data_IF_851763122928
#
_entry.id   IF_851763122928
#
_cell.length_a   1.000
_cell.length_b   1.000
_cell.length_c   1.000
_cell.angle_alpha   90.00
_cell.angle_beta   90.00
_cell.angle_gamma   90.00
#
_symmetry.space_group_name_H-M   'P 1'
#
loop_
_entity.id
_entity.type
_entity.pdbx_description
1 polymer ?
#
# COMPACT_ATOMS: atom_id res chain seq x y z
N UNK A 1 14.12 46.90 -10.19
CA UNK A 1 14.07 45.01 -10.84
C UNK A 1 15.21 44.40 -9.76
N UNK A 2 14.50 43.58 -9.30
CA UNK A 2 15.18 42.85 -7.95
C UNK A 2 15.25 41.41 -8.01
N UNK A 3 16.17 40.68 -8.68
CA UNK A 3 16.24 39.47 -8.77
C UNK A 3 16.19 38.45 -7.43
N UNK A 4 15.03 38.07 -7.77
CA UNK A 4 15.06 36.77 -5.96
C UNK A 4 15.87 35.36 -6.14
N UNK A 5 16.14 35.26 -5.76
CA UNK A 5 16.94 33.86 -5.67
C UNK A 5 16.32 32.76 -4.78
N UNK A 6 15.50 32.15 -5.67
CA UNK A 6 15.02 30.78 -5.01
C UNK A 6 16.05 30.02 -4.35
N UNK A 7 16.00 29.77 -3.36
CA UNK A 7 16.45 28.42 -2.51
C UNK A 7 16.01 27.27 -2.66
N UNK A 8 16.35 26.53 -3.30
CA UNK A 8 15.96 25.02 -3.66
C UNK A 8 16.37 24.88 -1.94
N UNK A 9 15.43 23.74 -1.30
CA UNK A 9 15.68 23.20 -0.13
C UNK A 9 16.03 21.87 -0.77
N UNK A 10 17.43 21.38 -0.21
CA UNK A 10 17.92 20.47 -0.40
C UNK A 10 17.08 19.53 0.33
N UNK A 11 16.50 18.27 0.29
CA UNK A 11 15.79 17.42 0.83
C UNK A 11 16.70 16.60 1.30
N UNK A 12 17.33 16.77 2.70
CA UNK A 12 18.01 15.53 3.66
C UNK A 12 17.20 14.40 3.41
N UNK A 13 17.96 13.28 3.19
CA UNK A 13 17.97 12.26 2.95
C UNK A 13 18.70 11.36 3.55
N UNK A 14 18.03 11.08 5.04
CA UNK A 14 18.28 9.96 5.92
C UNK A 14 17.79 8.60 5.56
N UNK A 15 18.72 7.74 5.94
CA UNK A 15 18.84 6.32 5.79
C UNK A 15 18.71 5.37 6.78
N UNK A 16 17.17 5.02 6.64
CA UNK A 16 16.97 4.07 8.19
C UNK A 16 16.71 2.62 7.57
N UNK A 17 17.98 1.95 8.18
CA UNK A 17 17.62 0.33 7.92
C UNK A 17 16.93 0.09 9.28
N UNK A 18 15.83 -0.88 9.64
CA UNK A 18 15.09 -1.07 10.79
C UNK A 18 15.15 -2.60 10.46
N UNK A 19 16.05 -3.14 10.92
CA UNK A 19 15.82 -4.83 10.93
C UNK A 19 15.09 -5.33 12.80
N UNK A 20 13.95 -5.66 12.51
CA UNK A 20 13.14 -5.33 13.77
C UNK A 20 13.54 -7.66 13.98
N UNK A 21 14.11 -7.83 15.20
CA UNK A 21 14.12 -9.38 15.38
C UNK A 21 12.49 -9.51 16.27
N UNK A 22 11.67 -10.14 15.46
CA UNK A 22 10.72 -10.31 16.24
C UNK A 22 11.09 -11.59 17.06
N UNK A 23 10.96 -11.94 18.32
CA UNK A 23 10.68 -12.94 19.09
C UNK A 23 9.01 -13.02 19.86
N UNK A 24 8.27 -14.01 19.98
CA UNK A 24 6.89 -14.23 20.31
C UNK A 24 6.36 -13.05 20.42
N UNK A 25 5.25 -12.97 19.65
CA UNK A 25 3.93 -12.12 19.99
C UNK A 25 3.03 -12.27 21.07
N UNK A 26 3.72 -12.98 22.22
CA UNK A 26 3.18 -12.79 23.58
C UNK A 26 4.19 -12.16 24.42
N UNK A 27 5.61 -11.77 24.41
CA UNK A 27 6.63 -11.10 25.21
C UNK A 27 6.96 -9.70 24.80
N UNK A 28 6.79 -8.27 25.24
CA UNK A 28 7.07 -7.33 24.85
C UNK A 28 8.21 -7.27 23.86
N UNK A 29 8.03 -6.35 22.39
CA UNK A 29 8.86 -5.93 22.06
C UNK A 29 10.42 -5.60 22.44
N UNK A 30 11.61 -6.42 22.34
CA UNK A 30 12.89 -6.32 22.45
C UNK A 30 13.56 -5.02 21.82
N UNK A 31 13.70 -4.03 22.29
CA UNK A 31 14.45 -2.75 21.88
C UNK A 31 14.29 -2.56 20.39
N UNK A 32 13.58 -1.73 19.76
CA UNK A 32 13.51 -1.54 18.12
C UNK A 32 15.06 -0.65 18.28
N UNK A 33 16.30 -1.28 17.80
CA UNK A 33 17.44 -0.54 17.32
C UNK A 33 17.25 0.89 16.27
N UNK A 34 16.57 1.66 16.81
CA UNK A 34 15.96 2.93 16.14
C UNK A 34 17.85 3.57 16.33
N UNK A 35 18.36 2.90 15.01
CA UNK A 35 19.67 3.79 15.24
C UNK A 35 19.39 5.37 14.23
N UNK A 36 19.51 6.50 15.23
CA UNK A 36 19.37 7.64 14.53
C UNK A 36 20.89 8.02 14.18
N UNK A 37 21.09 8.12 13.01
CA UNK A 37 22.09 8.36 12.55
C UNK A 37 22.51 9.67 11.93
N UNK A 38 23.44 10.60 12.86
CA UNK A 38 24.20 11.65 12.42
C UNK A 38 24.51 11.72 10.83
N UNK A 39 24.91 12.81 10.19
CA UNK A 39 25.33 12.89 8.76
C UNK A 39 27.04 12.50 8.65
N UNK A 40 27.39 11.82 8.55
CA UNK A 40 28.95 11.50 7.61
C UNK A 40 28.92 10.02 8.18
N UNK A 41 28.62 8.88 9.38
CA UNK A 41 29.20 7.79 8.51
C UNK A 41 28.80 6.95 8.01
N UNK A 42 29.94 7.10 6.91
CA UNK A 42 30.25 5.56 5.60
C UNK A 42 29.64 4.59 5.97
N UNK A 43 28.12 3.89 6.67
CA UNK A 43 28.09 2.50 7.12
C UNK A 43 28.82 1.56 5.65
N UNK A 44 29.40 0.83 5.61
CA UNK A 44 29.61 -0.48 5.14
C UNK A 44 28.70 -1.16 4.64
N UNK A 45 27.84 -1.20 3.27
CA UNK A 45 26.99 -2.25 3.14
C UNK A 45 26.92 -3.95 3.64
N UNK A 46 28.38 -4.30 3.20
CA UNK A 46 28.82 -5.33 3.34
C UNK A 46 28.37 -5.92 5.60
N UNK A 47 28.32 -5.00 5.97
CA UNK A 47 27.91 -5.24 7.36
C UNK A 47 26.15 -5.62 7.23
N UNK A 48 25.60 -4.91 6.48
CA UNK A 48 24.04 -5.34 6.89
C UNK A 48 24.18 -6.99 6.02
N UNK A 49 24.89 -7.52 4.92
CA UNK A 49 24.93 -8.22 4.07
C UNK A 49 24.91 -9.61 5.19
N UNK A 50 25.95 -9.21 6.07
CA UNK A 50 26.96 -10.09 7.06
C UNK A 50 25.94 -10.29 8.30
N UNK A 51 25.14 -9.36 8.47
CA UNK A 51 23.79 -9.61 9.51
C UNK A 51 22.90 -10.25 9.15
N UNK A 52 22.16 -10.21 8.16
CA UNK A 52 21.22 -10.95 7.07
C UNK A 52 21.81 -12.75 7.00
N UNK A 53 22.96 -12.70 6.58
CA UNK A 53 23.44 -14.12 6.35
C UNK A 53 23.32 -14.79 7.92
N UNK A 54 23.99 -14.14 8.71
CA UNK A 54 24.30 -14.72 9.50
C UNK A 54 23.14 -14.79 10.72
N UNK A 55 22.01 -14.37 10.27
CA UNK A 55 20.89 -14.21 10.87
C UNK A 55 19.62 -14.82 10.26
N UNK A 56 19.59 -16.20 10.73
CA UNK A 56 18.44 -17.22 9.07
C UNK A 56 17.41 -17.36 10.30
N UNK A 57 17.04 -16.61 11.18
CA UNK A 57 15.77 -16.84 11.91
C UNK A 57 15.00 -15.48 12.23
N UNK A 58 15.52 -14.21 10.96
CA UNK A 58 14.99 -13.13 10.43
C UNK A 58 13.53 -13.62 10.11
N UNK A 59 12.39 -13.23 10.92
CA UNK A 59 10.61 -13.27 10.28
C UNK A 59 10.61 -11.88 9.69
N UNK A 60 10.79 -10.91 10.29
CA UNK A 60 10.35 -9.33 9.29
C UNK A 60 11.78 -8.40 9.27
N UNK A 61 12.08 -8.24 8.34
CA UNK A 61 12.18 -6.85 7.31
C UNK A 61 12.03 -5.36 6.84
N UNK A 62 12.35 -4.91 7.63
CA UNK A 62 11.59 -3.02 6.89
C UNK A 62 12.99 -2.54 5.88
N UNK A 63 12.95 -2.09 4.82
CA UNK A 63 14.31 -2.12 4.58
C UNK A 63 13.76 -0.48 3.54
N UNK A 64 14.44 0.28 3.08
CA UNK A 64 14.64 1.23 2.22
C UNK A 64 15.60 1.53 1.25
N UNK A 65 15.56 0.88 0.16
CA UNK A 65 16.34 0.94 -1.23
C UNK A 65 15.99 2.14 -2.23
N UNK A 66 16.32 3.24 -1.56
CA UNK A 66 15.95 5.13 -2.76
C UNK A 66 16.93 5.30 -3.15
N UNK A 67 18.26 4.55 -2.98
CA UNK A 67 19.29 5.15 -3.70
C UNK A 67 19.50 4.97 -5.76
N UNK A 68 19.19 6.34 -6.09
CA UNK A 68 19.86 6.19 -7.49
C UNK A 68 20.76 6.43 -8.00
N UNK A 69 21.96 6.46 -7.39
CA UNK A 69 23.47 6.28 -7.31
C UNK A 69 23.67 5.10 -7.85
N UNK A 70 24.28 4.61 -8.81
CA UNK A 70 24.98 3.89 -9.60
C UNK A 70 25.94 2.69 -8.29
N UNK A 71 26.48 3.89 -7.88
CA UNK A 71 27.54 2.94 -7.10
C UNK A 71 26.91 2.08 -5.96
N UNK A 72 25.71 2.46 -5.47
CA UNK A 72 25.28 2.08 -4.27
C UNK A 72 24.28 0.60 -4.78
N UNK A 73 24.23 0.49 -6.57
CA UNK A 73 23.00 -0.32 -6.88
C UNK A 73 24.07 -1.91 -6.32
N UNK A 74 25.25 -1.97 -6.49
CA UNK A 74 25.72 -3.36 -6.24
C UNK A 74 25.42 -3.41 -4.76
N UNK A 75 25.39 -2.57 -3.82
CA UNK A 75 25.39 -3.15 -2.22
C UNK A 75 23.75 -2.99 -1.95
N UNK A 76 22.97 -2.80 -2.65
CA UNK A 76 21.09 -2.66 -2.76
C UNK A 76 21.11 -4.15 -3.34
N UNK A 77 21.52 -4.47 -4.34
CA UNK A 77 21.64 -6.20 -4.97
C UNK A 77 22.05 -6.80 -3.97
N UNK A 78 23.13 -6.92 -3.52
CA UNK A 78 23.57 -8.16 -2.18
C UNK A 78 22.50 -7.75 -1.25
N UNK A 79 22.41 -6.41 -0.42
CA UNK A 79 20.97 -6.46 0.28
C UNK A 79 19.78 -7.48 0.18
N UNK A 80 19.21 -6.90 -1.41
CA UNK A 80 18.22 -7.55 -1.92
C UNK A 80 17.89 -9.41 -1.96
N UNK A 81 19.28 -9.81 -2.50
CA UNK A 81 19.37 -11.21 -2.10
C UNK A 81 19.43 -12.12 -0.98
N UNK A 82 20.36 -11.76 0.04
CA UNK A 82 20.61 -11.67 1.64
C UNK A 82 18.92 -12.01 1.97
N UNK A 83 18.33 -10.65 1.89
CA UNK A 83 16.77 -11.10 2.35
C UNK A 83 16.48 -11.67 1.99
N UNK A 84 15.76 -12.40 0.31
CA UNK A 84 15.50 -12.82 -0.71
C UNK A 84 15.70 -14.59 0.20
N UNK A 85 17.17 -15.17 0.57
CA UNK A 85 17.52 -15.71 1.36
C UNK A 85 16.78 -16.44 2.29
N UNK A 86 16.37 -15.67 3.28
CA UNK A 86 15.94 -15.44 4.63
C UNK A 86 14.42 -16.59 4.62
N UNK A 87 15.23 -18.40 5.06
CA UNK A 87 13.82 -19.02 4.85
C UNK A 87 12.82 -18.89 5.55
N UNK A 88 12.41 -17.63 6.78
CA UNK A 88 11.79 -17.61 7.90
C UNK A 88 11.13 -16.33 7.45
N UNK A 89 11.20 -15.81 6.70
CA UNK A 89 10.70 -14.11 6.64
C UNK A 89 9.49 -14.49 6.04
N UNK A 90 8.20 -13.58 7.22
CA UNK A 90 7.10 -13.70 7.23
C UNK A 90 6.54 -12.01 6.69
N UNK A 91 7.65 -11.02 7.10
CA UNK A 91 7.13 -10.08 7.06
C UNK A 91 8.18 -9.19 6.30
N UNK A 92 7.57 -8.50 4.97
CA UNK A 92 8.77 -7.87 3.69
C UNK A 92 7.90 -6.29 3.82
N UNK A 93 8.88 -5.06 4.47
CA UNK A 93 8.01 -3.47 3.53
C UNK A 93 9.33 -3.63 3.32
N UNK A 94 9.36 -2.94 2.02
CA UNK A 94 10.14 -2.52 1.03
C UNK A 94 9.62 -0.91 0.79
N UNK A 95 10.84 0.21 0.76
CA UNK A 95 10.74 1.49 0.42
C UNK A 95 11.60 1.26 -0.96
N UNK A 96 11.07 1.79 -1.98
CA UNK A 96 11.93 1.38 -3.28
C UNK A 96 11.92 1.70 -4.50
N UNK A 97 12.87 3.07 -4.97
CA UNK A 97 12.32 3.30 -6.55
C UNK A 97 13.15 2.76 -7.55
N UNK A 98 14.09 1.68 -6.91
CA UNK A 98 15.50 1.33 -7.82
C UNK A 98 14.86 -0.09 -8.27
N UNK A 99 16.28 -0.66 -9.37
CA UNK A 99 16.15 -1.87 -9.95
C UNK A 99 16.70 -2.86 -8.60
N UNK A 100 16.98 -2.47 -7.38
CA UNK A 100 17.06 -3.51 -6.88
C UNK A 100 15.78 -4.31 -6.05
N UNK A 101 14.57 -3.22 -6.43
CA UNK A 101 13.13 -3.42 -5.85
C UNK A 101 12.99 -4.98 -6.86
N UNK A 102 13.11 -4.59 -7.92
CA UNK A 102 13.26 -5.66 -9.42
C UNK A 102 13.76 -7.09 -9.20
N UNK A 103 14.82 -7.20 -8.69
CA UNK A 103 15.65 -8.32 -8.49
C UNK A 103 15.12 -8.89 -7.01
N UNK A 104 14.97 -8.19 -5.80
CA UNK A 104 14.58 -8.86 -4.43
C UNK A 104 12.83 -9.75 -5.24
N UNK A 105 12.11 -8.73 -5.58
CA UNK A 105 10.76 -9.17 -6.28
C UNK A 105 10.82 -10.44 -6.52
N UNK A 106 12.06 -10.76 -7.73
CA UNK A 106 12.08 -11.61 -8.59
C UNK A 106 12.56 -13.27 -8.07
N UNK A 107 13.32 -12.74 -6.90
CA UNK A 107 14.26 -13.96 -6.27
C UNK A 107 13.48 -14.07 -4.80
N UNK A 108 12.41 -13.55 -4.42
CA UNK A 108 11.78 -13.76 -2.82
C UNK A 108 10.75 -15.03 -2.82
N UNK A 109 11.73 -16.17 -2.26
CA UNK A 109 10.83 -17.20 -2.25
C UNK A 109 10.25 -17.54 -1.08
N UNK A 110 10.24 -16.65 0.15
CA UNK A 110 10.15 -16.93 1.31
C UNK A 110 8.12 -16.86 1.24
N UNK A 111 7.59 -17.58 2.13
CA UNK A 111 6.42 -17.98 2.70
C UNK A 111 5.72 -16.63 3.13
N UNK A 112 5.70 -14.93 2.68
CA UNK A 112 5.33 -13.95 3.53
C UNK A 112 3.68 -13.96 4.05
N UNK A 113 3.57 -13.43 5.11
CA UNK A 113 2.41 -13.03 5.28
C UNK A 113 1.65 -11.85 5.03
N UNK A 114 3.17 -10.77 5.53
CA UNK A 114 2.91 -9.46 5.47
C UNK A 114 3.39 -8.81 4.28
N UNK A 115 3.04 -8.22 3.60
CA UNK A 115 3.65 -7.57 2.30
C UNK A 115 3.40 -6.16 1.98
N UNK A 116 4.40 -5.09 1.93
CA UNK A 116 4.09 -3.92 2.22
C UNK A 116 5.07 -3.07 1.14
N UNK A 117 4.55 -2.73 0.17
CA UNK A 117 5.32 -1.51 -0.90
C UNK A 117 5.50 -0.87 -0.90
N UNK A 118 6.19 0.68 -1.08
CA UNK A 118 6.36 1.44 -1.35
C UNK A 118 7.58 2.27 -2.08
N UNK A 119 6.98 3.31 -2.51
CA UNK A 119 7.89 4.14 -3.56
C UNK A 119 7.04 3.52 -5.30
N UNK A 120 8.00 4.37 -5.92
CA UNK A 120 7.19 4.45 -7.33
C UNK A 120 8.47 3.43 -8.35
N UNK A 121 7.61 3.10 -9.22
CA UNK A 121 8.39 2.36 -10.14
C UNK A 121 9.32 3.54 -11.32
N UNK A 122 10.38 2.97 -11.53
CA UNK A 122 10.92 3.06 -12.73
C UNK A 122 10.82 4.44 -13.56
N UNK A 123 9.87 3.85 -14.02
CA UNK A 123 8.71 4.67 -14.86
C UNK A 123 7.75 5.81 -14.52
N UNK A 124 8.21 6.35 -13.03
CA UNK A 124 7.70 7.67 -12.00
C UNK A 124 5.85 6.59 -12.04
N UNK A 125 5.75 5.42 -12.42
CA UNK A 125 4.63 4.82 -12.30
C UNK A 125 3.84 4.34 -10.99
N UNK A 126 2.56 4.66 -11.10
CA UNK A 126 1.50 4.43 -9.40
C UNK A 126 1.69 2.84 -9.98
N UNK A 127 1.13 1.93 -8.92
CA UNK A 127 1.35 0.48 -9.45
C UNK A 127 -0.27 0.45 -9.60
N UNK A 128 -0.49 -0.82 -10.71
CA UNK A 128 -1.76 -1.03 -11.35
C UNK A 128 -1.78 -2.63 -11.21
N UNK A 129 -2.95 -3.11 -11.46
CA UNK A 129 -3.00 -4.92 -11.30
C UNK A 129 -2.42 -5.42 -12.31
N UNK A 130 -1.63 -5.18 -13.77
CA UNK A 130 -0.89 -5.95 -14.85
C UNK A 130 0.99 -5.58 -14.05
N UNK A 131 0.41 -4.74 -12.80
CA UNK A 131 2.48 -4.81 -12.46
C UNK A 131 2.73 -5.74 -11.34
N UNK A 132 1.50 -6.23 -10.64
CA UNK A 132 1.66 -6.71 -9.38
C UNK A 132 1.90 -8.38 -9.96
N UNK A 133 1.39 -8.87 -11.14
CA UNK A 133 1.95 -10.42 -11.90
C UNK A 133 3.55 -10.60 -11.72
N UNK A 134 4.01 -9.07 -11.86
CA UNK A 134 5.20 -9.50 -12.50
C UNK A 134 6.25 -10.20 -10.99
N UNK A 135 5.38 -9.83 -9.42
CA UNK A 135 5.91 -10.01 -8.22
C UNK A 135 5.28 -11.47 -7.06
N UNK A 136 3.20 -10.71 -7.43
CA UNK A 136 2.93 -11.01 -6.63
C UNK A 136 2.81 -12.42 -6.93
N UNK A 137 2.51 -13.45 -7.57
CA UNK A 137 2.31 -15.08 -7.68
C UNK A 137 2.97 -15.35 -7.07
N UNK A 138 4.35 -15.00 -6.55
CA UNK A 138 5.62 -15.89 -6.15
C UNK A 138 5.76 -15.74 -4.74
N UNK A 139 4.95 -14.65 -4.19
CA UNK A 139 4.74 -14.62 -2.72
C UNK A 139 2.92 -14.60 -2.12
N UNK A 140 2.21 -15.06 -3.07
CA UNK A 140 0.80 -14.38 -2.63
C UNK A 140 0.61 -16.02 -1.96
N UNK A 141 0.76 -16.96 -2.05
CA UNK A 141 0.19 -18.17 -1.70
C UNK A 141 -0.25 -18.44 0.10
N UNK A 142 0.95 -17.20 0.42
CA UNK A 142 0.70 -17.03 2.12
C UNK A 142 0.21 -15.95 2.91
N UNK A 143 0.22 -14.78 1.86
CA UNK A 143 0.28 -13.39 1.96
C UNK A 143 -1.60 -13.38 2.19
N UNK A 144 -1.42 -12.63 3.68
CA UNK A 144 -2.88 -12.54 4.46
C UNK A 144 -2.75 -11.05 4.07
N UNK A 145 -1.97 -9.84 4.47
CA UNK A 145 -1.92 -8.41 4.35
C UNK A 145 -1.14 -7.76 3.51
N UNK A 146 -1.61 -7.10 2.32
CA UNK A 146 -1.02 -6.56 1.68
C UNK A 146 -1.05 -4.89 1.62
N UNK A 147 0.04 -3.97 1.75
CA UNK A 147 0.09 -2.69 1.63
C UNK A 147 0.64 -2.26 0.41
N UNK A 148 0.18 -1.47 -0.16
CA UNK A 148 0.96 -0.84 -1.82
C UNK A 148 0.61 0.65 -1.73
N UNK A 149 1.92 1.67 -1.77
CA UNK A 149 2.18 2.60 -1.94
C UNK A 149 1.21 3.39 -2.44
N UNK A 150 1.34 3.70 -3.93
CA UNK A 150 0.32 4.27 -4.71
C UNK A 150 -0.50 3.37 -5.68
N UNK A 151 -1.56 2.78 -5.65
CA UNK A 151 -2.35 1.98 -6.72
C UNK A 151 -3.48 2.84 -7.54
N UNK A 152 -3.42 2.16 -8.76
CA UNK A 152 -5.16 2.51 -9.48
C UNK A 152 -5.31 1.03 -10.21
N UNK A 153 -6.78 1.13 -9.84
CA UNK A 153 -7.37 -0.13 -10.66
C UNK A 153 -8.34 0.49 -11.56
N UNK A 154 -8.30 1.84 -11.61
CA UNK A 154 -9.70 2.51 -13.01
C UNK A 154 -8.99 2.49 -14.32
N UNK A 155 -9.20 1.82 -15.21
CA UNK A 155 -8.65 1.30 -16.57
C UNK A 155 -8.19 3.23 -17.22
N UNK A 156 -9.30 3.79 -17.11
CA UNK A 156 -9.00 4.87 -17.62
C UNK A 156 -7.99 5.87 -16.82
N UNK A 157 -7.62 5.92 -16.09
CA UNK A 157 -6.65 6.76 -14.73
C UNK A 157 -5.27 6.10 -15.51
N UNK A 158 -5.30 4.88 -15.77
CA UNK A 158 -4.13 3.99 -15.96
C UNK A 158 -3.39 4.30 -17.74
N UNK A 159 -4.08 4.23 -18.26
CA UNK A 159 -4.51 4.87 -19.73
C UNK A 159 -3.88 6.32 -19.78
N UNK A 160 -4.16 6.62 -19.02
CA UNK A 160 -3.32 8.67 -18.84
C UNK A 160 -1.83 8.32 -18.15
N UNK A 161 -1.10 7.48 -18.20
CA UNK A 161 -0.25 7.22 -17.86
C UNK A 161 0.60 6.71 -19.08
N UNK A 162 -0.20 5.90 -20.25
CA UNK A 162 0.63 5.16 -21.29
C UNK A 162 0.53 3.98 -20.77
N UNK A 163 -0.18 3.19 -20.21
CA UNK A 163 0.19 2.12 -19.64
C UNK A 163 -1.27 1.10 -20.76
N UNK A 164 -0.70 0.07 -20.93
CA UNK A 164 -1.85 -0.58 -21.85
C UNK A 164 -2.65 -0.84 -21.10
N UNK A 165 -3.80 -1.21 -21.43
CA UNK A 165 -5.21 -1.38 -20.42
C UNK A 165 -5.28 -3.19 -20.23
N UNK A 166 -4.90 -4.05 -19.96
CA UNK A 166 -5.17 -5.52 -19.61
C UNK A 166 -6.88 -5.97 -18.82
N UNK A 167 -7.14 -6.38 -19.29
CA UNK A 167 -8.58 -6.36 -18.40
C UNK A 167 -8.26 -6.78 -17.04
N UNK A 168 -8.77 -6.91 -15.99
CA UNK A 168 -8.31 -6.91 -14.39
C UNK A 168 -9.13 -8.80 -14.59
N UNK A 169 -9.94 -8.66 -14.84
CA UNK A 169 -11.02 -9.87 -14.80
C UNK A 169 -9.83 -11.25 -15.76
N UNK A 170 -8.81 -11.01 -16.27
CA UNK A 170 -8.18 -12.19 -17.21
C UNK A 170 -6.36 -12.03 -15.82
N UNK A 171 -6.28 -11.10 -14.94
CA UNK A 171 -5.21 -11.09 -13.67
C UNK A 171 -5.82 -12.30 -12.88
N UNK A 172 -4.59 -12.61 -12.08
CA UNK A 172 -4.33 -13.46 -11.06
C UNK A 172 -5.26 -13.23 -9.63
N UNK A 173 -5.95 -13.72 -8.85
CA UNK A 173 -6.82 -13.52 -7.60
C UNK A 173 -5.47 -13.69 -6.70
N UNK A 174 -5.73 -13.03 -5.57
CA UNK A 174 -5.00 -13.35 -4.41
C UNK A 174 -5.82 -13.30 -2.97
N UNK A 175 -6.40 -14.83 -3.18
CA UNK A 175 -7.86 -15.17 -2.18
C UNK A 175 -7.02 -15.46 -1.05
N UNK A 176 -6.12 -15.56 -0.43
CA UNK A 176 -5.01 -15.05 0.97
C UNK A 176 -5.35 -13.91 1.53
N UNK A 177 -5.52 -12.99 0.74
CA UNK A 177 -5.35 -11.15 1.30
C UNK A 177 -6.46 -11.24 1.86
N UNK A 178 -6.47 -11.41 3.66
CA UNK A 178 -7.76 -10.94 4.27
C UNK A 178 -7.43 -9.08 4.33
N UNK A 179 -6.48 -8.35 4.58
CA UNK A 179 -6.44 -7.20 4.63
C UNK A 179 -5.35 -6.59 3.61
N UNK A 180 -6.10 -5.41 3.37
CA UNK A 180 -5.58 -4.36 1.99
C UNK A 180 -5.39 -2.84 2.37
N UNK A 181 -4.11 -2.26 2.48
CA UNK A 181 -3.39 -1.01 2.26
C UNK A 181 -3.43 -0.14 1.34
N UNK A 182 -3.75 0.85 0.66
CA UNK A 182 -3.57 1.49 -0.56
C UNK A 182 -3.82 2.85 -0.34
N UNK A 183 -2.87 3.81 -1.50
CA UNK A 183 -3.11 5.08 -1.58
C UNK A 183 -3.97 5.34 -3.27
N UNK A 184 -5.20 5.07 -3.63
CA UNK A 184 -6.02 4.83 -4.31
C UNK A 184 -5.99 5.87 -5.45
N UNK A 185 -5.94 5.75 -6.83
CA UNK A 185 -5.38 6.87 -7.77
C UNK A 185 -6.73 6.68 -8.55
N UNK A 186 -7.88 7.29 -9.11
CA UNK A 186 -9.01 7.14 -10.01
C UNK A 186 -10.21 6.82 -9.30
N UNK A 187 -10.81 6.03 -9.76
CA UNK A 187 -12.52 5.71 -9.22
C UNK A 187 -11.86 4.17 -8.66
N UNK A 188 -12.12 4.20 -7.21
CA UNK A 188 -12.33 3.19 -6.10
C UNK A 188 -13.13 2.24 -6.82
N UNK A 189 -12.89 0.93 -8.19
CA UNK A 189 -13.65 0.27 -9.23
C UNK A 189 -13.83 -0.67 -7.92
N UNK A 190 -15.16 -1.45 -6.93
CA UNK A 190 -15.15 -2.44 -6.34
C UNK A 190 -15.15 -4.03 -7.47
N UNK A 191 -15.53 -4.06 -8.55
CA UNK A 191 -15.70 -4.91 -9.76
C UNK A 191 -14.07 -5.56 -9.16
N UNK A 192 -13.31 -4.62 -9.66
CA UNK A 192 -11.70 -5.04 -9.60
C UNK A 192 -10.86 -5.17 -8.85
N UNK A 193 -11.53 -4.60 -7.34
CA UNK A 193 -10.73 -4.61 -6.05
C UNK A 193 -11.60 -6.45 -5.79
N UNK A 194 -12.47 -6.73 -6.18
CA UNK A 194 -12.78 -8.12 -5.31
C UNK A 194 -13.17 -9.20 -6.29
N UNK A 195 -12.55 -8.84 -7.82
CA UNK A 195 -11.82 -9.96 -8.25
C UNK A 195 -10.18 -10.01 -8.03
N UNK A 196 -9.73 -9.04 -7.44
CA UNK A 196 -8.24 -9.15 -7.50
C UNK A 196 -7.73 -10.15 -5.85
N UNK A 197 -8.91 -9.47 -5.08
CA UNK A 197 -8.73 -9.73 -3.39
C UNK A 197 -9.95 -10.28 -2.96
N UNK A 198 -10.37 -11.89 -4.11
CA UNK A 198 -12.06 -12.34 -3.27
C UNK A 198 -12.53 -12.53 -2.18
N UNK A 199 -11.41 -12.76 -1.12
CA UNK A 199 -11.38 -12.85 0.36
C UNK A 199 -11.30 -12.00 1.27
N UNK A 200 -11.32 -10.59 0.96
CA UNK A 200 -11.10 -9.50 2.08
C UNK A 200 -12.34 -9.54 2.71
N UNK A 201 -11.70 -9.67 4.08
CA UNK A 201 -13.07 -10.07 5.37
C UNK A 201 -12.15 -8.81 6.43
N UNK A 202 -11.38 -8.62 6.43
CA UNK A 202 -10.11 -7.93 7.71
C UNK A 202 -10.50 -6.20 7.33
N UNK A 203 -9.16 -6.02 7.34
CA UNK A 203 -9.20 -4.64 7.32
C UNK A 203 -8.80 -3.99 5.23
N UNK A 204 -10.07 -2.80 5.23
CA UNK A 204 -9.57 -2.06 4.24
C UNK A 204 -9.04 -0.88 4.47
N UNK A 205 -7.92 -0.06 3.93
CA UNK A 205 -7.59 1.15 4.07
C UNK A 205 -7.05 1.57 3.14
N UNK A 206 -8.20 2.88 2.55
CA UNK A 206 -7.43 4.20 1.80
C UNK A 206 -6.68 5.09 2.77
N UNK A 207 -6.03 5.37 1.99
CA UNK A 207 -4.93 6.79 2.84
C UNK A 207 -5.48 7.76 1.58
N UNK A 208 -5.96 9.09 2.68
CA UNK A 208 -5.93 9.91 1.78
C UNK A 208 -5.12 10.32 0.78
N UNK A 209 -5.85 10.78 -0.50
CA UNK A 209 -5.45 11.12 -1.44
C UNK A 209 -5.17 12.98 -1.67
N UNK A 210 -4.60 13.30 -1.87
CA UNK A 210 -4.96 14.85 -1.50
C UNK A 210 -5.40 15.81 -2.79
N UNK A 211 -5.12 14.81 -3.92
CA UNK A 211 -5.63 15.84 -5.63
C UNK A 211 -6.97 15.50 -5.63
N UNK A 212 -7.47 14.27 -4.89
CA UNK A 212 -9.18 14.27 -5.38
C UNK A 212 -10.29 15.30 -5.29
N UNK A 213 -9.95 16.68 -4.91
CA UNK A 213 -11.07 17.76 -4.46
C UNK A 213 -11.87 18.22 -6.03
N UNK A 214 -10.91 18.09 -7.32
CA UNK A 214 -11.06 18.46 -8.57
C UNK A 214 -12.35 17.61 -9.00
N UNK A 215 -12.92 16.57 -9.03
CA UNK A 215 -13.92 15.94 -9.47
C UNK A 215 -15.38 16.17 -9.09
N UNK A 216 -15.91 16.16 -10.38
CA UNK A 216 -17.47 16.69 -10.40
C UNK A 216 -18.48 15.83 -9.77
N UNK A 217 -18.91 16.76 -8.59
CA UNK A 217 -20.39 15.69 -7.78
C UNK A 217 -20.72 14.37 -8.81
N UNK A 218 -21.36 14.93 -9.84
CA UNK A 218 -22.15 13.87 -10.84
C UNK A 218 -21.21 12.42 -10.73
N UNK A 219 -19.71 12.36 -11.55
CA UNK A 219 -19.03 11.58 -11.69
C UNK A 219 -18.85 10.53 -9.95
N UNK A 220 -19.05 10.92 -9.28
CA UNK A 220 -18.97 10.29 -7.55
C UNK A 220 -20.14 9.78 -7.38
N UNK A 221 -21.58 10.12 -8.02
CA UNK A 221 -22.72 9.43 -8.00
C UNK A 221 -22.95 8.51 -9.32
N UNK A 222 -22.50 8.46 -10.49
CA UNK A 222 -21.93 7.70 -11.22
C UNK A 222 -20.90 6.02 -10.43
N UNK A 223 -20.01 6.11 -9.86
CA UNK A 223 -19.11 5.45 -9.76
C UNK A 223 -19.50 4.85 -8.43
N UNK A 224 -20.34 5.28 -7.75
CA UNK A 224 -20.94 5.11 -6.69
C UNK A 224 -22.33 3.92 -6.91
N UNK A 225 -22.86 4.19 -7.86
CA UNK A 225 -24.05 3.66 -8.23
C UNK A 225 -23.25 2.29 -9.46
N UNK A 226 -22.53 2.56 -9.98
CA UNK A 226 -22.01 0.98 -10.56
C UNK A 226 -21.25 0.37 -9.52
N UNK A 227 -20.16 0.82 -8.75
CA UNK A 227 -20.05 -0.17 -7.28
C UNK A 227 -21.34 -0.92 -6.97
N UNK A 228 -22.41 -0.04 -6.50
CA UNK A 228 -23.44 -0.69 -6.14
C UNK A 228 -24.20 -2.14 -7.18
N UNK A 229 -23.87 -1.51 -8.41
CA UNK A 229 -24.77 -2.53 -9.21
C UNK A 229 -24.11 -3.73 -9.53
N UNK A 230 -22.36 -3.83 -9.06
CA UNK A 230 -21.58 -4.86 -9.22
C UNK A 230 -21.62 -5.84 -7.82
N UNK A 231 -21.94 -5.69 -6.74
CA UNK A 231 -22.48 -5.56 -5.80
C UNK A 231 -23.57 -6.50 -5.36
N UNK A 232 -24.86 -5.78 -6.52
CA UNK A 232 -25.93 -6.45 -6.35
C UNK A 232 -25.93 -7.46 -7.25
N UNK A 233 -25.65 -7.32 -8.75
CA UNK A 233 -25.78 -8.00 -9.92
C UNK A 233 -24.51 -8.91 -10.04
N UNK A 234 -23.61 -8.57 -9.78
CA UNK A 234 -22.28 -9.35 -10.26
C UNK A 234 -22.28 -10.52 -10.03
N UNK A 235 -21.86 -11.81 -10.68
CA UNK A 235 -20.81 -13.14 -10.61
C UNK A 235 -20.29 -13.73 -9.92
N UNK A 236 -19.27 -12.11 -9.47
CA UNK A 236 -17.88 -11.99 -8.67
C UNK A 236 -18.60 -12.23 -7.74
N UNK A 237 -17.90 -13.25 -6.65
CA UNK A 237 -18.56 -13.16 -5.05
C UNK A 237 -17.88 -12.15 -4.46
N UNK A 238 -19.21 -11.04 -4.39
CA UNK A 238 -19.05 -10.26 -3.59
C UNK A 238 -17.90 -9.80 -1.99
N UNK A 239 -17.42 -9.08 -1.85
CA UNK A 239 -17.24 -9.41 0.12
C UNK A 239 -18.10 -9.54 0.86
N UNK A 240 -17.95 -10.75 1.61
CA UNK A 240 -19.16 -11.08 2.47
C UNK A 240 -19.35 -10.07 3.98
N UNK A 241 -18.26 -9.42 4.17
CA UNK A 241 -17.97 -8.61 5.51
C UNK A 241 -16.92 -8.21 5.34
N UNK A 242 -16.41 -7.25 6.13
CA UNK A 242 -15.23 -6.10 6.39
C UNK A 242 -15.54 -6.45 8.13
N UNK A 243 -14.33 -6.94 8.32
CA UNK A 243 -14.16 -6.58 10.13
C UNK A 243 -13.90 -4.42 10.52
N UNK A 244 -13.31 -4.08 9.24
CA UNK A 244 -12.62 -2.91 9.44
C UNK A 244 -12.56 -1.94 8.29
N UNK A 245 -13.04 -0.99 8.02
CA UNK A 245 -12.98 -0.05 6.87
C UNK A 245 -12.07 1.45 7.28
N UNK A 246 -11.38 2.24 6.55
CA UNK A 246 -10.47 3.06 7.41
C UNK A 246 -10.31 3.67 6.10
N UNK A 247 -10.89 5.23 6.27
CA UNK A 247 -10.97 6.17 4.86
C UNK A 247 -11.76 7.79 4.78
N UNK A 248 -11.37 8.23 4.16
CA UNK A 248 -11.99 9.55 3.99
C UNK A 248 -13.51 9.63 3.76
N UNK A 249 -14.47 10.10 4.27
CA UNK A 249 -15.73 10.54 4.15
C UNK A 249 -15.98 10.22 2.50
N UNK A 250 -15.98 10.73 1.79
CA UNK A 250 -16.07 10.70 0.31
C UNK A 250 -15.47 9.31 -0.49
N UNK A 251 -14.55 9.02 0.12
CA UNK A 251 -14.37 7.58 -0.25
C UNK A 251 -15.24 6.47 0.13
N UNK A 252 -15.39 6.42 1.44
CA UNK A 252 -16.59 5.37 2.14
C UNK A 252 -17.92 5.46 1.05
N UNK A 253 -18.73 6.97 0.46
CA UNK A 253 -19.64 6.94 -0.12
C UNK A 253 -19.65 6.44 -1.61
N UNK A 254 -18.11 6.90 -2.38
CA UNK A 254 -17.74 6.05 -3.98
C UNK A 254 -17.80 4.81 -3.50
N UNK A 255 -17.34 3.80 -2.52
CA UNK A 255 -17.47 2.32 -2.27
C UNK A 255 -18.76 1.79 -2.19
N UNK A 256 -19.47 2.62 -1.69
CA UNK A 256 -21.16 1.79 -2.18
C UNK A 256 -21.30 0.91 -1.67
N UNK A 257 -20.85 0.18 -0.41
CA UNK A 257 -19.96 -0.97 0.16
C UNK A 257 -21.98 -1.54 0.42
N UNK A 258 -22.17 -2.73 -0.08
CA UNK A 258 -23.35 -3.49 0.65
C UNK A 258 -23.23 -4.71 1.62
N UNK A 259 -21.46 -4.78 1.75
CA UNK A 259 -21.31 -5.98 2.54
C UNK A 259 -21.55 -5.29 3.97
N UNK A 260 -21.67 -5.77 5.00
CA UNK A 260 -21.97 -5.84 6.90
C UNK A 260 -19.88 -5.27 6.83
N UNK A 261 -20.06 -3.89 7.49
CA UNK A 261 -18.69 -3.50 8.27
C UNK A 261 -19.08 -3.39 9.33
N UNK A 262 -18.16 -3.75 10.36
CA UNK A 262 -18.01 -4.04 11.89
C UNK A 262 -17.50 -2.79 12.57
N UNK A 263 -16.33 -2.13 11.60
CA UNK A 263 -16.17 -1.22 12.46
C UNK A 263 -15.50 -0.10 11.28
N UNK A 264 -15.68 1.79 11.40
CA UNK A 264 -15.48 1.98 10.51
C UNK A 264 -14.85 3.27 11.19
N UNK A 265 -13.34 3.58 10.60
CA UNK A 265 -12.59 4.92 10.90
C UNK A 265 -12.52 6.11 9.79
N UNK A 266 -13.22 7.10 10.02
CA UNK A 266 -13.46 7.81 9.18
C UNK A 266 -12.35 8.89 9.19
N UNK A 267 -11.24 8.89 8.12
CA UNK A 267 -10.00 10.50 8.71
C UNK A 267 -11.20 11.54 7.69
N UNK A 268 -11.60 12.76 8.31
CA UNK A 268 -12.24 13.87 7.58
C UNK A 268 -11.40 15.11 8.27
N UNK A 269 -10.27 14.62 7.65
CA UNK A 269 -9.34 15.73 7.42
C UNK A 269 -9.54 17.01 6.17
N UNK A 270 -9.87 17.72 6.70
CA UNK A 270 -10.03 19.05 5.75
C UNK A 270 -11.51 19.03 4.60
N UNK A 271 -11.88 18.06 4.77
CA UNK A 271 -12.94 17.16 3.52
C UNK A 271 -14.30 17.38 4.50
N UNK A 272 -15.45 18.07 4.18
CA UNK A 272 -16.79 18.00 4.92
C UNK A 272 -17.61 16.26 4.90
N UNK A 273 -17.69 16.30 5.88
CA UNK A 273 -18.61 14.81 6.53
C UNK A 273 -19.97 14.74 5.95
N UNK A 274 -20.06 15.84 5.27
CA UNK A 274 -22.08 16.16 4.54
C UNK A 274 -20.98 16.18 3.07
N UNK A 275 -22.25 15.86 2.08
CA UNK A 275 -23.76 14.60 2.73
C UNK A 275 -22.41 13.34 2.42
N UNK A 276 -21.64 13.01 2.15
CA UNK A 276 -21.26 11.98 1.29
C UNK A 276 -20.96 10.89 2.72
N UNK A 277 -20.63 11.25 4.33
CA UNK A 277 -20.32 9.72 5.21
C UNK A 277 -21.68 9.94 5.62
N UNK A 278 -22.85 10.59 5.98
CA UNK A 278 -24.63 10.36 6.53
C UNK A 278 -25.01 9.79 5.32
N UNK A 279 -24.70 9.96 3.90
CA UNK A 279 -25.72 9.08 3.43
C UNK A 279 -24.95 7.52 2.93
N UNK A 280 -23.44 7.49 3.07
CA UNK A 280 -23.06 6.18 3.07
C UNK A 280 -23.09 5.55 4.50
N UNK A 281 -23.17 5.74 5.78
CA UNK A 281 -24.01 5.34 6.97
C UNK A 281 -25.08 5.12 7.02
N UNK A 282 -25.97 5.91 6.55
CA UNK A 282 -27.44 6.01 6.32
C UNK A 282 -27.65 4.35 5.32
N UNK A 283 -27.35 4.49 4.66
CA UNK A 283 -27.66 3.19 3.55
C UNK A 283 -26.82 1.66 4.02
N UNK A 284 -25.59 1.85 4.75
CA UNK A 284 -24.62 0.43 5.62
C UNK A 284 -24.34 1.23 6.80
N UNK A 285 -25.05 0.88 7.83
CA UNK A 285 -24.89 1.66 9.25
C UNK A 285 -24.49 0.19 9.82
N UNK A 286 -22.77 0.98 10.35
CA UNK A 286 -21.50 0.08 11.44
C UNK A 286 -21.83 0.75 12.55
N UNK A 287 -21.78 -0.73 12.99
CA UNK A 287 -22.04 -0.82 14.61
C UNK A 287 -21.12 0.00 15.85
N UNK A 288 -19.83 0.13 14.67
CA UNK A 288 -18.73 0.85 15.78
C UNK A 288 -18.16 2.11 14.82
N UNK A 289 -18.25 2.92 14.85
CA UNK A 289 -17.82 4.06 14.02
C UNK A 289 -16.61 4.88 14.84
N UNK A 290 -15.55 5.50 14.46
CA UNK A 290 -14.54 6.00 14.41
C UNK A 290 -14.21 7.28 13.76
N UNK A 291 -14.60 8.86 14.41
CA UNK A 291 -14.14 10.20 13.55
C UNK A 291 -13.07 10.80 13.99
N UNK A 292 -12.24 10.12 13.28
CA UNK A 292 -10.82 11.44 13.31
C UNK A 292 -11.34 12.80 12.92
N UNK A 293 -11.27 13.67 13.48
CA UNK A 293 -11.50 15.23 12.90
C UNK A 293 -10.24 15.91 13.05
N UNK A 294 -9.62 16.44 12.07
CA UNK A 294 -8.59 17.76 12.32
C UNK A 294 -9.37 19.00 11.93
N UNK A 295 -9.22 19.90 13.17
CA UNK A 295 -9.61 21.51 12.92
C UNK A 295 -7.83 21.50 12.49
N UNK A 296 -8.78 22.70 11.39
CA UNK A 296 -7.42 23.24 10.85
C UNK A 296 -7.56 24.65 11.33
N UNK A 297 -6.58 24.99 11.86
CA UNK A 297 -6.43 26.13 13.00
C UNK A 297 -6.14 27.50 11.54
N UNK A 298 -7.43 28.20 11.66
CA UNK A 298 -7.46 29.23 10.60
C UNK A 298 -6.71 30.64 10.44
#
# INVERSE_FOLDING_TARGET
MMCGEGRRKEAETAVWYTVVRSRDENRGWIRDTKAKYSEGQTHQPETYVEILKSCPNIRSVKINLVHEDPARLNCDLEIARAIAALPRLRSLTLVSSTTSKEVLLRELCAPLRTFALWGRTKEKRVYHPAALEAFLPGVASNLEKLEIGEFAVDPEQIQTWGVASTSVFTLTQYPTVRSLSLLLYGAPLLDHLQHLFPALDGTLYFRPDPFRDNVPLAHHASVRAANQCTQECSRSQPWKKLDRIVCEPLMLYLLGLRCPVRHATLDARDISLEPYAVDALRENPVPRLKLSLRQSEL
#
